data_IF_229087635682
#
_entry.id   IF_229087635682
#
_cell.length_a   1.000
_cell.length_b   1.000
_cell.length_c   1.000
_cell.angle_alpha   90.00
_cell.angle_beta   90.00
_cell.angle_gamma   90.00
#
_symmetry.space_group_name_H-M   'P 1'
#
loop_
_entity.id
_entity.type
_entity.pdbx_description
1 polymer ?
#
# COMPACT_ATOMS: atom_id res chain seq x y z
N UNK A 1 -20.63 -11.89 -6.86
CA UNK A 1 -19.67 -12.77 -8.08
C UNK A 1 -18.26 -13.29 -8.09
N UNK A 2 -17.96 -12.89 -6.44
CA UNK A 2 -16.74 -13.85 -5.89
C UNK A 2 -17.24 -14.60 -4.83
N UNK A 3 -18.08 -14.54 -4.09
CA UNK A 3 -18.45 -14.66 -2.69
C UNK A 3 -18.47 -16.36 -2.74
N UNK A 4 -18.92 -17.23 -3.54
CA UNK A 4 -18.88 -18.49 -3.54
C UNK A 4 -17.60 -18.79 -3.92
N UNK A 5 -16.40 -18.85 -4.89
CA UNK A 5 -15.06 -18.72 -4.91
C UNK A 5 -13.99 -18.62 -3.49
N UNK A 6 -14.30 -17.34 -2.65
CA UNK A 6 -13.73 -16.89 -1.31
C UNK A 6 -13.74 -18.04 -0.12
N UNK A 7 -14.50 -18.85 -0.06
CA UNK A 7 -14.03 -20.05 1.22
C UNK A 7 -13.68 -20.72 0.33
N UNK A 8 -13.52 -21.53 -0.41
CA UNK A 8 -12.77 -22.28 -1.22
C UNK A 8 -11.00 -21.99 -1.15
N UNK A 9 -10.78 -20.14 -1.04
CA UNK A 9 -9.25 -19.79 -1.64
C UNK A 9 -8.96 -19.44 -0.10
N UNK A 10 -9.76 -19.48 0.72
CA UNK A 10 -9.53 -19.30 2.06
C UNK A 10 -9.22 -17.87 2.23
N UNK A 11 -9.82 -16.49 1.46
CA UNK A 11 -8.90 -15.38 1.35
C UNK A 11 -9.97 -14.55 1.48
N UNK A 12 -11.04 -14.75 2.56
CA UNK A 12 -11.60 -13.86 3.58
C UNK A 12 -10.57 -12.83 4.15
N UNK A 13 -9.83 -13.44 4.75
CA UNK A 13 -8.81 -12.60 5.53
C UNK A 13 -8.39 -11.26 4.79
N UNK A 14 -7.67 -11.88 3.68
CA UNK A 14 -6.78 -10.71 2.60
C UNK A 14 -8.14 -9.70 2.13
N UNK A 15 -9.31 -9.69 1.64
CA UNK A 15 -10.48 -9.12 1.22
C UNK A 15 -10.87 -8.36 2.20
N UNK A 16 -11.00 -8.99 3.29
CA UNK A 16 -11.33 -7.72 4.52
C UNK A 16 -10.30 -6.70 4.66
N UNK A 17 -8.90 -6.70 3.96
CA UNK A 17 -8.55 -5.52 4.57
C UNK A 17 -8.38 -4.87 3.20
N UNK A 18 -8.95 -4.73 1.88
CA UNK A 18 -9.42 -4.29 1.09
C UNK A 18 -9.58 -2.65 0.97
N UNK A 19 -10.81 -2.52 2.20
CA UNK A 19 -10.91 -1.36 2.64
C UNK A 19 -10.39 -0.95 3.50
N UNK A 20 -9.15 -1.33 4.29
CA UNK A 20 -8.43 -0.36 5.18
C UNK A 20 -6.93 0.19 4.14
N UNK A 21 -6.98 -0.46 3.03
CA UNK A 21 -6.03 -0.33 2.03
C UNK A 21 -6.30 1.01 1.47
N UNK A 22 -7.80 1.22 1.19
CA UNK A 22 -8.09 2.22 -0.12
C UNK A 22 -8.51 3.44 1.43
N UNK A 23 -8.50 2.97 2.28
CA UNK A 23 -9.36 4.20 3.23
C UNK A 23 -7.38 5.42 3.08
N UNK A 24 -6.40 4.34 3.05
CA UNK A 24 -4.74 5.07 3.66
C UNK A 24 -4.24 5.30 2.34
N UNK A 25 -4.96 5.24 1.16
CA UNK A 25 -4.33 5.61 -0.08
C UNK A 25 -2.90 4.59 -0.24
N UNK A 26 -2.59 4.97 -1.87
CA UNK A 26 -1.37 3.69 -2.35
C UNK A 26 -0.33 4.35 -2.11
N UNK A 27 0.47 3.08 -2.13
CA UNK A 27 2.04 3.91 -2.12
C UNK A 27 2.48 4.63 -3.20
N UNK A 28 1.90 5.25 -4.08
CA UNK A 28 2.20 6.43 -4.89
C UNK A 28 1.79 7.78 -4.54
N UNK A 29 0.75 7.41 -3.67
CA UNK A 29 -0.17 9.02 -3.15
C UNK A 29 1.01 9.21 -2.14
N UNK A 30 1.89 8.85 -1.27
CA UNK A 30 2.66 9.03 -0.11
C UNK A 30 4.11 8.89 -1.03
N UNK A 31 3.90 8.61 -1.98
CA UNK A 31 5.49 9.57 -2.72
C UNK A 31 5.56 10.49 -3.59
N UNK A 32 4.49 10.47 -3.99
CA UNK A 32 3.85 12.10 -4.17
C UNK A 32 4.26 13.22 -3.32
N UNK A 33 3.52 12.89 -1.96
CA UNK A 33 3.36 13.59 -0.88
C UNK A 33 5.20 14.37 -0.68
N UNK A 34 5.72 13.40 -0.78
CA UNK A 34 7.19 13.33 -0.20
C UNK A 34 7.54 13.91 -1.53
N UNK A 35 7.56 14.42 -2.86
CA UNK A 35 8.06 14.84 -3.52
C UNK A 35 7.56 16.16 -3.12
N UNK A 36 5.84 16.50 -3.19
CA UNK A 36 5.60 18.03 -2.77
C UNK A 36 6.52 18.80 -1.98
N UNK A 37 6.51 18.02 -0.64
CA UNK A 37 7.47 18.85 0.27
C UNK A 37 8.44 19.05 0.27
N UNK A 38 9.38 17.69 -0.31
CA UNK A 38 10.79 17.89 -0.50
C UNK A 38 10.83 18.37 -1.79
N UNK A 39 10.55 18.32 -2.96
CA UNK A 39 10.70 18.71 -4.27
C UNK A 39 12.11 17.85 -4.63
N UNK A 40 12.52 16.31 -4.32
CA UNK A 40 13.36 15.94 -4.53
C UNK A 40 13.11 14.69 -4.48
N UNK A 41 13.61 14.06 -5.83
CA UNK A 41 13.36 12.58 -6.24
C UNK A 41 14.33 11.93 -5.21
N UNK A 42 15.98 12.21 -5.24
CA UNK A 42 16.51 11.31 -3.96
C UNK A 42 15.80 10.93 -2.65
N UNK A 43 15.09 11.80 -2.24
CA UNK A 43 13.96 11.96 -1.16
C UNK A 43 12.88 10.37 -0.86
N UNK A 44 12.28 10.55 -2.42
CA UNK A 44 11.22 9.97 -2.85
C UNK A 44 12.05 8.38 -2.71
N UNK A 45 13.28 8.15 -3.12
CA UNK A 45 13.87 6.78 -3.03
C UNK A 45 14.47 6.58 -1.91
N UNK A 46 14.50 7.10 -0.90
CA UNK A 46 15.16 7.18 0.65
C UNK A 46 13.67 6.77 1.04
N UNK A 47 12.51 7.16 0.93
CA UNK A 47 11.60 6.66 1.13
C UNK A 47 10.88 5.25 0.99
N UNK A 48 10.98 4.96 -0.32
CA UNK A 48 10.88 3.87 -0.62
C UNK A 48 11.44 2.70 -0.12
N UNK A 49 13.03 3.07 0.31
CA UNK A 49 14.14 2.07 0.70
C UNK A 49 13.41 1.63 1.99
N UNK A 50 13.47 2.75 2.99
CA UNK A 50 12.84 2.58 4.59
C UNK A 50 11.72 2.35 3.95
N UNK A 51 10.14 2.18 3.71
CA UNK A 51 9.17 1.73 3.64
C UNK A 51 9.43 0.11 3.12
N UNK A 52 9.77 -0.63 2.58
CA UNK A 52 10.48 -1.66 2.16
C UNK A 52 11.13 -2.12 3.64
N UNK A 53 12.04 -2.09 3.64
CA UNK A 53 12.59 -1.98 5.19
C UNK A 53 11.79 -2.37 6.44
N UNK A 54 10.55 -1.43 6.75
CA UNK A 54 10.15 -1.90 7.48
C UNK A 54 9.12 -3.09 7.72
N UNK A 55 8.94 -3.90 6.86
CA UNK A 55 8.07 -5.01 6.41
C UNK A 55 8.86 -6.55 6.51
N UNK A 56 10.28 -6.20 7.00
CA UNK A 56 11.21 -7.02 6.81
C UNK A 56 11.42 -7.76 8.66
#
# INVERSE_FOLDING_TARGET
>A
FVDDVIPHLGSQHAISHVHKMLEQGTGADRQLKVFEETKSLPAVVDYIHASFLSGL
#
